data_IF_095644623421
#
_entry.id   IF_095644623421
#
_cell.length_a   1.000
_cell.length_b   1.000
_cell.length_c   1.000
_cell.angle_alpha   90.00
_cell.angle_beta   90.00
_cell.angle_gamma   90.00
#
_symmetry.space_group_name_H-M   'P 1'
#
loop_
_entity.id
_entity.type
_entity.pdbx_description
1 polymer ?
#
# COMPACT_ATOMS: atom_id res chain seq x y z
N UNK A 1 3.40 11.02 -14.87
CA UNK A 1 3.69 12.46 -14.61
C UNK A 1 3.27 11.92 -12.60
N UNK A 2 4.26 12.17 -11.67
CA UNK A 2 3.80 11.74 -10.44
C UNK A 2 3.05 13.25 -9.84
N UNK A 3 2.21 12.51 -9.50
CA UNK A 3 1.17 13.24 -8.40
C UNK A 3 2.13 13.50 -7.18
N UNK A 4 2.74 15.07 -7.49
CA UNK A 4 3.31 15.50 -5.70
C UNK A 4 1.65 15.90 -5.24
N UNK A 5 1.99 15.31 -3.94
CA UNK A 5 1.24 15.14 -2.71
C UNK A 5 1.06 16.87 -2.41
N UNK A 6 0.17 17.73 -2.57
CA UNK A 6 0.05 19.33 -2.43
C UNK A 6 0.23 18.72 -0.66
N UNK A 7 1.41 20.30 -0.15
CA UNK A 7 0.80 20.00 1.14
C UNK A 7 -0.68 20.78 1.52
N UNK A 8 -1.06 19.39 3.30
CA UNK A 8 -2.22 19.76 3.35
C UNK A 8 -2.70 20.90 3.75
N UNK A 9 -3.69 21.92 3.08
CA UNK A 9 -4.30 22.80 3.96
C UNK A 9 -5.20 22.67 4.48
N UNK A 10 -5.07 23.55 5.64
CA UNK A 10 -6.19 23.07 7.19
C UNK A 10 -7.59 23.61 6.35
N UNK A 11 -8.42 23.19 6.71
CA UNK A 11 -9.49 23.48 5.77
C UNK A 11 -10.43 24.39 6.56
N UNK A 12 -10.15 24.85 7.59
CA UNK A 12 -10.48 26.21 8.30
C UNK A 12 -9.53 26.66 9.40
N UNK A 13 -9.46 28.18 9.36
CA UNK A 13 -8.18 28.45 10.54
C UNK A 13 -8.63 28.74 11.73
N UNK A 14 -10.34 28.32 11.75
CA UNK A 14 -11.08 28.35 13.37
C UNK A 14 -10.53 27.42 13.80
N UNK A 15 -10.03 27.23 15.39
CA UNK A 15 -9.81 26.56 16.36
C UNK A 15 -10.08 26.66 17.57
N UNK A 16 -10.94 25.73 18.17
CA UNK A 16 -11.52 25.68 19.68
C UNK A 16 -10.11 25.23 20.76
N UNK A 17 -9.42 26.48 21.18
CA UNK A 17 -7.78 26.09 21.91
C UNK A 17 -8.17 25.28 23.12
N UNK A 18 -9.79 25.39 23.79
CA UNK A 18 -10.50 24.88 25.34
C UNK A 18 -9.94 23.18 25.15
N UNK A 19 -10.06 22.75 23.80
CA UNK A 19 -10.13 21.32 23.92
C UNK A 19 -8.73 20.67 23.12
N UNK A 20 -7.42 21.36 23.19
CA UNK A 20 -6.33 21.17 22.97
C UNK A 20 -5.67 19.83 23.69
N UNK A 21 -5.61 19.72 24.89
CA UNK A 21 -5.50 18.89 25.75
C UNK A 21 -6.06 17.21 25.33
N UNK A 22 -7.14 17.55 24.52
CA UNK A 22 -8.37 16.51 24.57
C UNK A 22 -7.71 15.61 23.63
N UNK A 23 -7.47 17.00 22.44
CA UNK A 23 -6.76 16.18 21.20
C UNK A 23 -5.24 15.71 21.41
N UNK A 24 -4.95 16.17 22.21
CA UNK A 24 -3.39 15.60 22.78
C UNK A 24 -3.39 14.00 23.21
N UNK A 25 -4.72 14.39 23.91
CA UNK A 25 -5.16 12.72 24.90
C UNK A 25 -4.94 11.21 23.72
N UNK A 26 -6.29 11.87 22.67
CA UNK A 26 -6.60 11.39 21.19
C UNK A 26 -5.49 10.96 20.64
N UNK A 27 -3.94 11.74 20.38
CA UNK A 27 -3.15 11.28 19.84
C UNK A 27 -2.14 10.32 20.66
N UNK A 28 -2.52 10.95 22.08
CA UNK A 28 -1.56 9.90 23.35
C UNK A 28 -1.97 8.20 23.45
N UNK A 29 -3.66 8.27 22.58
CA UNK A 29 -4.52 6.88 22.71
C UNK A 29 -4.31 6.07 21.58
N UNK A 30 -4.38 7.06 20.29
CA UNK A 30 -3.52 6.18 19.53
C UNK A 30 -2.18 5.43 19.59
N UNK A 31 -1.24 6.32 20.24
CA UNK A 31 -0.24 5.57 20.42
C UNK A 31 0.03 4.64 20.92
N UNK A 32 -0.91 4.44 22.04
CA UNK A 32 -0.77 3.75 23.06
C UNK A 32 -1.48 2.60 22.72
N UNK A 33 -2.62 2.55 21.25
CA UNK A 33 -3.40 1.61 20.96
C UNK A 33 -2.18 0.41 20.12
N UNK A 34 -1.89 1.37 19.09
CA UNK A 34 -0.24 0.73 18.62
C UNK A 34 0.62 0.03 19.70
N UNK A 35 0.80 0.42 20.42
CA UNK A 35 1.74 0.21 21.66
C UNK A 35 1.57 -1.30 21.98
N UNK A 36 -0.05 -1.49 22.33
CA UNK A 36 -0.57 -2.34 22.92
C UNK A 36 -0.68 -3.76 22.02
N UNK A 37 -0.79 -3.47 21.00
CA UNK A 37 -1.09 -4.69 19.53
C UNK A 37 0.19 -4.63 19.14
N UNK A 38 1.33 -4.51 19.37
CA UNK A 38 2.64 -4.46 18.62
C UNK A 38 2.34 -4.10 17.06
N UNK A 39 1.66 -2.82 16.95
CA UNK A 39 1.42 -2.23 15.85
C UNK A 39 0.81 -2.83 15.12
N UNK A 40 -0.03 -3.82 15.25
CA UNK A 40 -1.04 -4.65 14.41
C UNK A 40 -2.59 -4.65 15.05
N UNK A 41 -3.11 -3.24 15.31
CA UNK A 41 -4.43 -3.24 16.22
C UNK A 41 -5.65 -3.99 15.53
N UNK A 42 -5.78 -4.28 14.25
CA UNK A 42 -6.75 -4.82 13.65
C UNK A 42 -7.76 -3.55 13.55
N UNK A 43 -8.83 -4.10 12.98
CA UNK A 43 -10.62 -3.36 13.41
C UNK A 43 -11.17 -3.97 14.11
N UNK A 44 -12.04 -3.10 15.25
CA UNK A 44 -13.26 -3.53 16.13
C UNK A 44 -14.04 -4.43 15.62
N UNK A 45 -14.66 -5.44 15.97
CA UNK A 45 -15.68 -6.46 16.01
C UNK A 45 -17.07 -4.99 15.67
N UNK A 46 -17.50 -5.46 14.74
CA UNK A 46 -19.05 -4.36 14.67
C UNK A 46 -19.70 -4.12 15.50
N UNK A 47 -19.84 -5.16 16.51
CA UNK A 47 -20.60 -4.94 17.54
C UNK A 47 -20.28 -3.96 18.66
N UNK A 48 -19.26 -3.70 19.05
CA UNK A 48 -18.31 -3.10 19.87
C UNK A 48 -18.76 -1.87 19.17
N UNK A 49 -18.48 -1.23 17.45
CA UNK A 49 -18.77 -0.06 17.14
C UNK A 49 -20.18 0.48 17.50
N UNK A 50 -21.24 -0.34 17.50
CA UNK A 50 -22.59 -0.25 17.59
C UNK A 50 -23.07 0.29 19.43
N UNK A 51 -22.24 -0.41 20.23
CA UNK A 51 -21.90 -0.36 21.29
C UNK A 51 -21.24 0.84 21.58
N UNK A 52 -20.13 1.33 21.18
CA UNK A 52 -19.88 2.95 20.97
C UNK A 52 -20.54 4.04 20.90
N UNK A 53 -21.35 3.90 19.98
CA UNK A 53 -21.92 5.02 18.98
C UNK A 53 -22.97 5.35 19.76
N UNK A 54 -23.45 4.28 20.27
CA UNK A 54 -24.93 4.40 21.03
C UNK A 54 -24.20 5.08 22.72
N UNK A 55 -23.42 4.60 22.97
CA UNK A 55 -22.62 4.94 24.95
C UNK A 55 -22.57 6.58 24.42
N UNK A 56 -21.64 6.71 23.62
CA UNK A 56 -20.57 8.06 23.24
C UNK A 56 -21.67 8.76 22.09
N UNK A 57 -22.78 8.66 21.83
CA UNK A 57 -23.86 9.38 20.51
C UNK A 57 -23.21 9.38 19.79
N UNK A 58 -22.14 8.99 19.45
CA UNK A 58 -21.51 9.24 17.66
C UNK A 58 -22.39 8.19 16.52
N UNK A 59 -21.82 8.60 15.14
CA UNK A 59 -22.65 7.70 14.31
C UNK A 59 -21.68 6.79 14.19
N UNK A 60 -22.27 5.69 13.65
CA UNK A 60 -21.67 4.12 13.55
C UNK A 60 -20.49 4.09 12.58
N UNK A 61 -20.73 5.43 10.98
CA UNK A 61 -20.36 5.46 10.07
C UNK A 61 -19.00 6.47 10.16
N UNK A 62 -19.17 7.31 11.55
CA UNK A 62 -17.83 8.04 11.49
C UNK A 62 -17.20 7.07 12.39
N UNK A 63 -17.36 6.55 13.33
CA UNK A 63 -16.43 5.58 14.26
C UNK A 63 -16.00 4.12 12.86
N UNK A 64 -16.75 3.61 12.34
CA UNK A 64 -16.09 2.70 11.31
C UNK A 64 -15.05 3.41 10.31
N UNK A 65 -15.27 4.67 9.57
CA UNK A 65 -14.45 5.77 9.12
C UNK A 65 -13.04 6.06 9.79
N UNK A 66 -13.22 6.21 10.92
CA UNK A 66 -11.58 6.51 12.27
C UNK A 66 -10.94 5.19 12.42
N UNK A 67 -11.55 4.14 12.54
CA UNK A 67 -10.77 2.59 12.73
C UNK A 67 -10.23 2.47 11.60
N UNK A 68 -10.76 2.21 10.45
CA UNK A 68 -10.28 1.85 9.02
C UNK A 68 -9.13 3.20 8.82
N UNK A 69 -9.25 4.03 9.01
CA UNK A 69 -7.95 5.27 8.99
C UNK A 69 -7.25 4.94 10.03
N UNK A 70 -7.40 4.66 11.31
CA UNK A 70 -6.05 4.11 11.95
C UNK A 70 -5.18 2.60 12.09
N UNK A 71 -6.54 1.98 11.20
CA UNK A 71 -5.87 0.29 10.87
C UNK A 71 -4.67 0.60 9.81
N UNK A 72 -5.26 1.55 8.84
CA UNK A 72 -4.44 1.83 7.33
C UNK A 72 -3.70 3.03 7.56
N UNK A 73 -3.21 3.23 8.79
CA UNK A 73 -1.97 5.00 8.67
C UNK A 73 -0.96 4.75 8.20
N UNK A 74 -0.21 3.14 7.84
CA UNK A 74 0.67 3.38 6.91
C UNK A 74 0.45 4.05 5.76
N UNK A 75 -0.46 4.23 4.58
CA UNK A 75 -0.92 4.83 3.87
C UNK A 75 -0.74 6.59 3.87
N UNK A 76 -0.12 6.75 5.42
CA UNK A 76 -0.27 8.45 5.14
C UNK A 76 1.34 8.69 6.01
N UNK A 77 2.22 7.41 5.75
CA UNK A 77 3.50 7.57 5.69
C UNK A 77 3.62 8.07 4.50
N UNK A 78 4.92 9.69 4.46
CA UNK A 78 5.01 10.41 3.56
C UNK A 78 5.73 9.38 2.28
N UNK A 79 5.67 9.74 1.28
CA UNK A 79 6.60 8.47 0.28
C UNK A 79 7.29 9.44 -0.36
N UNK A 80 8.66 8.65 -0.24
CA UNK A 80 9.69 8.49 -1.21
C UNK A 80 9.43 9.35 -2.44
N UNK A 81 10.20 10.85 -2.48
CA UNK A 81 9.92 10.92 -3.86
C UNK A 81 11.38 10.27 -4.50
N UNK A 82 11.69 9.90 -5.76
CA UNK A 82 13.09 9.24 -6.20
C UNK A 82 13.76 10.61 -7.30
N UNK A 83 14.77 11.02 -6.12
CA UNK A 83 15.77 12.46 -6.95
C UNK A 83 17.28 11.79 -7.29
N UNK A 84 18.07 12.41 -7.79
CA UNK A 84 19.37 11.83 -7.95
C UNK A 84 19.47 10.55 -9.03
N UNK A 85 18.93 10.74 -10.45
CA UNK A 85 18.87 9.50 -11.53
C UNK A 85 20.36 9.00 -11.22
N UNK A 86 20.72 7.87 -11.06
CA UNK A 86 21.60 6.54 -11.26
C UNK A 86 21.75 6.32 -12.84
N UNK A 87 20.69 4.79 -12.80
CA UNK A 87 21.60 4.23 -13.80
C UNK A 87 19.70 2.99 -13.79
N UNK A 88 19.79 2.67 -15.13
CA UNK A 88 18.25 1.71 -15.69
C UNK A 88 19.45 0.44 -15.27
N UNK A 89 18.50 -0.77 -14.83
CA UNK A 89 18.98 -2.11 -14.44
C UNK A 89 17.80 -2.80 -15.36
N UNK A 90 17.92 -3.39 -16.35
CA UNK A 90 17.13 -4.79 -17.13
C UNK A 90 17.10 -5.58 -16.04
N UNK A 91 16.33 -6.25 -15.76
CA UNK A 91 15.99 -7.60 -14.93
C UNK A 91 15.60 -8.72 -15.86
N UNK A 92 14.37 -8.35 -16.04
CA UNK A 92 13.73 -9.41 -17.19
C UNK A 92 13.88 -10.75 -17.29
N UNK A 93 13.05 -10.68 -15.66
CA UNK A 93 12.94 -12.19 -14.85
C UNK A 93 10.94 -12.25 -14.76
N UNK A 94 10.96 -13.69 -14.94
CA UNK A 94 9.14 -13.70 -15.64
C UNK A 94 8.77 -15.45 -14.75
N UNK A 95 7.74 -15.21 -14.36
CA UNK A 95 7.08 -15.99 -13.81
C UNK A 95 6.06 -16.21 -14.40
N UNK A 96 5.61 -18.06 -14.77
CA UNK A 96 3.75 -18.02 -15.22
C UNK A 96 3.02 -18.19 -13.96
N UNK A 97 1.93 -17.97 -13.58
CA UNK A 97 1.01 -18.28 -12.65
C UNK A 97 -0.31 -18.40 -13.26
N UNK A 98 -0.79 -19.65 -12.95
CA UNK A 98 -2.09 -19.53 -13.57
C UNK A 98 -2.24 -19.54 -15.16
N UNK A 99 -2.99 -18.62 -15.26
CA UNK A 99 -3.47 -17.80 -16.87
C UNK A 99 -2.47 -16.42 -17.25
N UNK A 100 -1.28 -16.53 -15.94
CA UNK A 100 -0.81 -15.00 -15.76
C UNK A 100 0.68 -15.07 -16.36
N UNK A 101 1.12 -14.26 -16.88
CA UNK A 101 2.48 -13.91 -17.05
C UNK A 101 3.17 -12.74 -16.29
N UNK A 102 4.24 -12.95 -15.21
CA UNK A 102 4.16 -11.52 -14.68
C UNK A 102 5.57 -11.16 -14.87
N UNK A 103 5.90 -10.43 -14.94
CA UNK A 103 7.44 -10.24 -15.68
C UNK A 103 7.87 -8.84 -14.70
N UNK A 104 8.81 -8.94 -13.89
CA UNK A 104 10.01 -7.70 -13.64
C UNK A 104 10.85 -7.31 -14.67
N UNK A 105 10.49 -5.95 -14.90
CA UNK A 105 10.96 -5.65 -16.35
C UNK A 105 12.25 -5.00 -15.54
N UNK A 106 12.20 -4.22 -14.67
CA UNK A 106 13.56 -3.38 -14.56
C UNK A 106 13.61 -2.63 -13.30
N UNK A 107 14.46 -1.65 -12.75
CA UNK A 107 14.85 -0.78 -12.12
C UNK A 107 15.27 -0.38 -12.14
N UNK A 108 15.04 0.97 -11.89
CA UNK A 108 15.91 2.75 -11.79
C UNK A 108 16.09 2.55 -10.84
N UNK A 109 17.57 3.10 -10.91
CA UNK A 109 18.51 3.00 -9.32
C UNK A 109 18.25 4.96 -8.84
N UNK A 110 18.07 5.08 -8.01
CA UNK A 110 18.30 6.95 -7.64
C UNK A 110 19.27 7.02 -6.49
N UNK A 111 19.41 7.68 -5.98
CA UNK A 111 20.69 8.36 -4.87
C UNK A 111 19.70 7.85 -3.40
N UNK A 112 18.39 8.13 -3.73
CA UNK A 112 17.77 7.77 -1.83
C UNK A 112 16.54 6.89 -2.45
N UNK A 113 16.33 6.30 -3.56
CA UNK A 113 15.63 5.33 -3.58
C UNK A 113 15.76 4.12 -5.08
N UNK A 114 15.02 3.10 -4.96
CA UNK A 114 15.09 2.34 -6.23
C UNK A 114 13.38 2.23 -7.06
N UNK A 115 13.48 2.17 -8.45
CA UNK A 115 11.69 2.35 -8.72
C UNK A 115 12.25 0.85 -9.35
N UNK A 116 10.98 -0.15 -9.10
CA UNK A 116 10.68 -1.11 -9.68
C UNK A 116 9.62 -1.30 -11.09
N UNK A 117 9.59 -2.27 -11.66
CA UNK A 117 8.23 -2.12 -12.70
C UNK A 117 8.22 -3.63 -12.83
N UNK A 118 6.83 -3.75 -12.92
CA UNK A 118 6.41 -5.12 -12.56
C UNK A 118 5.25 -5.30 -13.61
N UNK A 119 5.29 -5.61 -14.60
CA UNK A 119 3.96 -6.66 -15.50
C UNK A 119 3.57 -7.67 -15.48
N UNK A 120 2.11 -7.39 -15.82
CA UNK A 120 1.62 -8.57 -16.01
C UNK A 120 0.81 -8.81 -17.15
N UNK A 121 0.60 -10.09 -17.97
CA UNK A 121 0.44 -9.93 -19.24
C UNK A 121 -1.15 -11.47 -18.97
N UNK A 122 -2.06 -11.21 -19.99
CA UNK A 122 -3.16 -12.45 -19.75
C UNK A 122 -3.51 -12.30 -21.01
N UNK A 123 -4.18 -13.68 -21.15
CA UNK A 123 -5.10 -14.13 -22.31
C UNK A 123 -6.48 -14.09 -22.05
N UNK A 124 -6.92 -12.53 -22.76
CA UNK A 124 -8.43 -12.42 -22.86
C UNK A 124 -9.70 -13.38 -23.54
N UNK A 125 -9.07 -14.07 -24.33
CA UNK A 125 -10.15 -15.15 -25.12
C UNK A 125 -11.23 -15.78 -24.36
N UNK A 126 -11.00 -15.78 -22.50
CA UNK A 126 -12.07 -16.50 -22.07
C UNK A 126 -12.78 -15.75 -21.12
N UNK A 127 -12.88 -14.27 -20.30
CA UNK A 127 -13.16 -13.57 -19.82
C UNK A 127 -14.45 -12.68 -20.37
N UNK A 128 -15.39 -13.12 -21.32
CA UNK A 128 -16.58 -12.51 -22.09
C UNK A 128 -17.01 -12.53 -20.96
N UNK A 129 -18.08 -13.57 -20.00
CA UNK A 129 -18.67 -13.01 -18.74
C UNK A 129 -18.69 -13.01 -17.39
N UNK A 130 -17.53 -11.93 -17.00
CA UNK A 130 -17.21 -12.34 -15.30
C UNK A 130 -16.65 -10.50 -15.26
N UNK A 131 -17.62 -10.03 -14.83
CA UNK A 131 -17.66 -8.65 -13.69
C UNK A 131 -16.49 -8.80 -12.76
N UNK A 132 -15.53 -9.89 -13.36
CA UNK A 132 -14.36 -10.12 -12.34
C UNK A 132 -13.16 -9.60 -13.18
N UNK A 133 -12.93 -8.43 -13.29
CA UNK A 133 -11.65 -7.82 -13.63
C UNK A 133 -12.16 -6.84 -11.93
N UNK A 134 -11.84 -7.35 -11.21
CA UNK A 134 -11.47 -7.03 -9.58
C UNK A 134 -10.38 -6.46 -10.05
N UNK A 135 -9.91 -5.11 -9.68
CA UNK A 135 -8.99 -4.45 -9.67
C UNK A 135 -7.83 -5.16 -7.83
N UNK A 136 -6.96 -5.92 -8.88
CA UNK A 136 -6.41 -6.48 -7.93
C UNK A 136 -5.40 -5.61 -7.68
N UNK A 137 -4.73 -5.76 -5.94
CA UNK A 137 -4.11 -5.07 -5.58
C UNK A 137 -2.80 -6.15 -5.35
N UNK A 138 -1.56 -5.72 -5.70
CA UNK A 138 -0.17 -6.22 -5.69
C UNK A 138 1.18 -5.33 -4.86
N UNK A 139 1.35 -6.07 -4.01
CA UNK A 139 1.77 -5.44 -2.79
C UNK A 139 3.63 -5.86 -2.73
N UNK A 140 4.53 -5.69 -2.98
CA UNK A 140 5.44 -5.64 -3.04
C UNK A 140 6.31 -5.65 -1.49
N UNK A 141 7.05 -6.69 -1.32
CA UNK A 141 7.40 -7.23 0.20
C UNK A 141 9.28 -7.69 0.21
N UNK A 142 10.20 -7.40 0.13
CA UNK A 142 11.28 -7.61 0.09
C UNK A 142 12.02 -7.75 1.16
N UNK A 143 12.35 -7.30 2.54
CA UNK A 143 12.15 -7.45 4.08
C UNK A 143 12.27 -6.59 4.33
N UNK A 144 11.85 -6.56 6.13
CA UNK A 144 11.96 -5.37 6.88
C UNK A 144 12.84 -3.91 6.58
N UNK A 145 13.95 -4.04 6.55
CA UNK A 145 14.47 -2.82 5.87
C UNK A 145 14.58 -1.91 4.57
N UNK A 146 13.26 -2.42 4.37
CA UNK A 146 12.46 -1.89 2.72
C UNK A 146 11.65 -1.68 3.00
N UNK A 147 10.90 -0.04 2.70
CA UNK A 147 9.95 0.34 2.25
C UNK A 147 9.11 0.19 1.27
N UNK A 148 8.66 -0.22 0.74
CA UNK A 148 8.16 -1.01 -0.63
C UNK A 148 6.36 0.02 -0.84
N UNK A 149 6.55 0.70 -1.90
CA UNK A 149 5.08 1.13 -1.97
C UNK A 149 4.88 1.47 -3.53
N UNK A 150 3.89 0.90 -3.90
CA UNK A 150 3.18 1.08 -5.81
C UNK A 150 3.26 2.94 -5.52
N UNK A 151 3.90 3.12 -6.64
CA UNK A 151 3.57 4.62 -6.54
C UNK A 151 2.52 5.17 -8.28
N UNK A 152 2.36 3.93 -9.06
CA UNK A 152 1.33 4.16 -10.11
C UNK A 152 0.97 2.40 -10.46
N UNK A 153 -0.33 2.45 -11.28
CA UNK A 153 -0.49 1.25 -11.68
C UNK A 153 -1.61 1.12 -12.60
N UNK A 154 -1.55 0.20 -13.53
CA UNK A 154 -2.87 0.73 -14.63
C UNK A 154 -2.71 -0.35 -15.19
N UNK A 155 -3.96 -1.27 -15.54
CA UNK A 155 -4.41 -2.51 -16.19
C UNK A 155 -5.52 -2.13 -17.52
N UNK A 156 -5.31 -3.04 -18.50
CA UNK A 156 -5.85 -2.65 -19.58
C UNK A 156 -6.91 -4.21 -19.60
N UNK A 157 -7.18 -4.46 -20.98
CA UNK A 157 -8.13 -5.52 -20.95
C UNK A 157 -6.84 -6.88 -20.88
N UNK A 158 -5.40 -6.96 -21.26
CA UNK A 158 -5.19 -8.37 -21.58
C UNK A 158 -3.68 -7.76 -20.93
N UNK A 159 -3.61 -6.58 -19.87
CA UNK A 159 -2.49 -6.29 -19.75
C UNK A 159 -2.33 -5.37 -18.47
N UNK A 160 -1.43 -5.44 -17.36
CA UNK A 160 -0.60 -4.71 -16.27
C UNK A 160 0.36 -3.79 -15.55
N UNK A 161 0.14 -2.85 -15.56
CA UNK A 161 1.63 -2.50 -15.35
C UNK A 161 2.00 -1.51 -13.97
N UNK A 162 2.87 -2.18 -13.36
CA UNK A 162 2.56 -1.45 -11.98
C UNK A 162 4.36 -1.00 -11.39
N UNK A 163 4.30 0.20 -10.83
CA UNK A 163 5.44 0.81 -10.59
C UNK A 163 5.73 1.21 -8.72
N UNK A 164 7.14 0.58 -8.55
CA UNK A 164 7.01 0.43 -6.55
C UNK A 164 8.23 1.43 -6.71
N UNK A 165 8.24 2.26 -5.58
CA UNK A 165 9.51 2.87 -4.58
C UNK A 165 9.58 1.76 -3.95
N UNK A 166 11.28 1.62 -4.08
CA UNK A 166 11.82 1.17 -2.93
C UNK A 166 12.64 1.90 -1.81
N UNK A 167 12.84 2.11 -0.73
CA UNK A 167 13.40 2.97 0.43
C UNK A 167 13.97 2.03 1.49
N UNK A 168 15.40 2.49 1.71
CA UNK A 168 16.49 2.75 0.97
C UNK A 168 16.51 2.07 -0.20
N UNK A 169 17.45 2.85 -0.84
CA UNK A 169 17.56 2.39 -2.46
C UNK A 169 18.30 0.91 -2.14
N UNK A 170 18.00 0.25 -3.61
CA UNK A 170 18.64 -1.20 -3.55
C UNK A 170 19.73 -1.45 -3.53
N UNK A 171 20.85 -2.30 -3.19
CA UNK A 171 22.36 -2.03 -4.03
C UNK A 171 21.97 -2.69 -5.68
N UNK A 172 23.11 -1.75 -5.92
CA UNK A 172 23.38 -2.52 -7.42
C UNK A 172 23.15 -3.89 -7.89
N UNK A 173 24.01 -4.34 -7.24
CA UNK A 173 24.00 -6.08 -7.31
C UNK A 173 22.69 -6.69 -6.56
N UNK A 174 21.67 -7.06 -7.55
CA UNK A 174 20.20 -7.21 -7.09
C UNK A 174 20.02 -9.30 -6.79
N UNK A 175 21.54 -9.64 -7.23
CA UNK A 175 21.52 -11.31 -6.64
C UNK A 175 21.42 -11.68 -5.48
N UNK A 176 20.50 -12.84 -5.32
CA UNK A 176 19.88 -12.62 -3.96
C UNK A 176 18.89 -12.06 -3.38
N UNK A 177 18.24 -10.94 -4.25
CA UNK A 177 17.30 -10.75 -3.85
C UNK A 177 16.03 -10.88 -3.61
N UNK A 178 15.04 -11.75 -2.63
CA UNK A 178 14.14 -11.87 -3.28
C UNK A 178 12.76 -10.57 -3.24
N UNK A 179 11.99 -10.87 -4.29
CA UNK A 179 11.53 -9.79 -4.64
C UNK A 179 9.77 -10.51 -4.82
N UNK A 180 8.88 -10.61 -3.77
CA UNK A 180 7.86 -10.85 -3.93
C UNK A 180 6.45 -9.98 -3.72
N UNK A 181 5.68 -10.23 -4.40
CA UNK A 181 4.84 -9.47 -4.77
C UNK A 181 3.19 -10.69 -4.12
N UNK A 182 2.99 -9.46 -3.29
CA UNK A 182 1.57 -10.40 -2.16
C UNK A 182 0.26 -9.68 -3.26
N UNK A 183 -0.85 -10.68 -3.83
CA UNK A 183 -1.95 -10.07 -4.34
C UNK A 183 -2.99 -10.07 -3.49
N UNK A 184 -3.91 -8.53 -3.34
CA UNK A 184 -5.19 -8.89 -2.79
C UNK A 184 -6.35 -8.62 -3.42
N UNK A 185 -7.34 -9.25 -3.30
CA UNK A 185 -8.86 -9.34 -4.18
C UNK A 185 -9.41 -7.49 -3.69
N UNK A 186 -8.58 -7.05 -2.59
CA UNK A 186 -9.10 -5.75 -2.31
C UNK A 186 -8.10 -4.98 -1.53
N UNK A 187 -7.78 -2.95 -2.07
CA UNK A 187 -7.23 -2.36 -2.02
C UNK A 187 -6.91 -2.00 -0.59
N UNK A 188 -7.99 -2.53 0.62
CA UNK A 188 -8.00 -2.41 1.91
C UNK A 188 -7.24 -3.69 2.73
N UNK A 189 -7.10 -4.71 1.76
CA UNK A 189 -5.83 -5.95 3.02
C UNK A 189 -6.84 -6.66 3.61
N UNK A 190 -8.58 -6.55 2.92
CA UNK A 190 -9.57 -7.02 4.02
C UNK A 190 -9.17 -9.23 3.75
N UNK A 191 -8.49 -9.42 4.91
CA UNK A 191 -8.36 -10.57 4.50
C UNK A 191 -6.90 -11.17 4.16
N UNK A 192 -6.28 -12.60 4.38
CA UNK A 192 -5.07 -13.05 3.39
C UNK A 192 -4.61 -12.66 2.00
N UNK A 193 -3.39 -12.70 1.66
CA UNK A 193 -3.19 -12.77 0.32
C UNK A 193 -3.31 -13.93 0.10
N UNK A 194 -4.41 -13.84 -1.42
CA UNK A 194 -4.92 -14.75 -2.30
C UNK A 194 -3.92 -15.58 -2.90
N UNK A 195 -2.67 -14.40 -3.16
CA UNK A 195 -1.28 -15.16 -4.10
C UNK A 195 -0.41 -14.46 -3.68
N UNK A 196 0.91 -15.13 -4.07
CA UNK A 196 2.42 -14.68 -4.28
C UNK A 196 3.04 -15.12 -5.42
N UNK A 197 3.75 -14.03 -5.76
CA UNK A 197 4.86 -13.85 -6.86
C UNK A 197 6.20 -14.01 -6.39
N UNK A 198 7.17 -14.65 -6.37
CA UNK A 198 8.26 -14.44 -6.04
C UNK A 198 9.33 -14.61 -7.31
N UNK A 199 10.16 -13.19 -7.25
CA UNK A 199 11.27 -13.25 -8.05
C UNK A 199 12.49 -13.31 -7.43
N UNK A 200 13.78 -14.59 -8.03
CA UNK A 200 14.96 -14.53 -7.76
C UNK A 200 15.63 -13.92 -8.91
N UNK A 201 16.20 -12.49 -9.06
CA UNK A 201 17.35 -12.22 -10.22
C UNK A 201 18.71 -12.12 -9.93
#
# INVERSE_FOLDING_TARGET
MIRMRMPFERPTEHYDERIIDIDQDICSLIKKRKEVSDNNPGFPPLEYITKWSEAFELYEDFLNSLFSSMMNEKQFKPMIEPAGFRQHIAILKSVVKGERFYTLTSMKQYTNASVLTLNIDWDNEQDIDSNSHQHRHYELYINDQYDCRMINGGSRSDHASYKYVVSPPLPDEISGIQFRFKEYSHPFKMGEASDEIVFEP
#
